data_IF_599100802452
#
_entry.id   IF_599100802452
#
_cell.length_a   1.000
_cell.length_b   1.000
_cell.length_c   1.000
_cell.angle_alpha   90.00
_cell.angle_beta   90.00
_cell.angle_gamma   90.00
#
_symmetry.space_group_name_H-M   'P 1'
#
loop_
_entity.id
_entity.type
_entity.pdbx_description
1 polymer ?
#
# COMPACT_ATOMS: atom_id res chain seq x y z
N UNK A 1 -8.22 18.09 -17.74
CA UNK A 1 -8.00 17.83 -16.34
C UNK A 1 -9.15 16.70 -16.16
N UNK A 2 -8.54 16.01 -15.06
CA UNK A 2 -8.58 14.42 -14.23
C UNK A 2 -10.35 14.78 -14.05
N UNK A 3 -11.45 14.09 -14.32
CA UNK A 3 -12.43 14.07 -13.81
C UNK A 3 -13.38 12.96 -12.86
N UNK A 4 -14.04 12.94 -11.84
CA UNK A 4 -14.82 11.68 -10.95
C UNK A 4 -15.89 12.57 -10.79
N UNK A 5 -16.48 11.53 -11.15
CA UNK A 5 -18.21 12.09 -10.26
C UNK A 5 -18.89 11.26 -9.07
N UNK A 6 -19.65 11.95 -8.68
CA UNK A 6 -20.57 11.21 -7.35
C UNK A 6 -19.41 10.65 -6.64
N UNK A 7 -18.10 10.91 -6.35
CA UNK A 7 -17.07 10.32 -5.32
C UNK A 7 -17.67 10.99 -3.70
N UNK A 8 -17.78 10.07 -3.09
CA UNK A 8 -17.85 10.04 -1.42
C UNK A 8 -16.46 9.60 -0.50
N UNK A 9 -15.99 8.52 -1.59
CA UNK A 9 -14.57 7.54 -0.83
C UNK A 9 -13.82 7.76 -1.48
N UNK A 10 -12.48 8.32 -1.25
CA UNK A 10 -11.05 7.85 -2.06
C UNK A 10 -10.62 6.68 -0.98
N UNK A 11 -9.91 5.95 -2.02
CA UNK A 11 -9.03 4.70 -1.57
C UNK A 11 -7.82 4.85 -1.85
N UNK A 12 -6.57 4.49 -1.06
CA UNK A 12 -6.05 5.15 -1.43
C UNK A 12 -4.65 3.54 -1.39
N UNK A 13 -3.85 3.24 -2.09
CA UNK A 13 -2.66 2.55 -2.09
C UNK A 13 -1.64 3.32 -1.74
N UNK A 14 -0.74 2.05 -0.61
CA UNK A 14 0.01 2.34 0.67
C UNK A 14 1.74 2.91 -0.50
N UNK A 15 1.94 1.70 -1.15
CA UNK A 15 3.26 1.95 -1.40
C UNK A 15 3.44 2.60 -3.11
N UNK A 16 4.29 3.55 -3.53
CA UNK A 16 3.92 3.51 -4.82
C UNK A 16 3.32 4.98 -5.22
N UNK A 17 2.14 5.03 -4.10
CA UNK A 17 1.06 6.06 -3.92
C UNK A 17 1.59 7.28 -3.19
N UNK A 18 1.52 6.60 -1.94
CA UNK A 18 1.72 7.68 -0.88
C UNK A 18 3.40 7.70 -0.34
N UNK A 19 3.99 6.16 -0.14
CA UNK A 19 4.97 5.89 0.62
C UNK A 19 5.95 5.15 -0.94
N UNK A 20 7.34 6.47 -1.13
CA UNK A 20 8.37 5.87 -1.97
C UNK A 20 8.38 4.49 -1.54
N UNK A 21 9.17 4.02 -2.98
CA UNK A 21 9.73 2.61 -2.68
C UNK A 21 11.74 2.27 -3.16
N UNK A 22 12.06 1.56 -3.13
CA UNK A 22 13.15 1.36 -3.28
C UNK A 22 13.80 -0.36 -3.51
N UNK A 23 13.10 -0.95 -4.47
CA UNK A 23 13.10 -2.28 -4.51
C UNK A 23 14.92 -2.88 -4.79
N UNK A 24 15.47 -2.40 -6.04
CA UNK A 24 16.94 -2.37 -5.87
C UNK A 24 17.47 -1.65 -4.89
N UNK A 25 17.58 -0.87 -3.95
CA UNK A 25 18.39 -1.10 -2.31
C UNK A 25 17.89 -1.97 -1.81
N UNK A 26 16.32 -2.40 -1.34
CA UNK A 26 15.70 -3.33 -0.64
C UNK A 26 17.06 -4.82 -0.92
N UNK A 27 17.15 -5.10 -2.15
CA UNK A 27 17.60 -6.36 -2.65
C UNK A 27 19.04 -6.37 -2.60
N UNK A 28 19.58 -5.33 -2.89
CA UNK A 28 21.42 -4.87 -2.47
C UNK A 28 21.73 -5.23 -0.84
N UNK A 29 20.85 -4.59 0.01
CA UNK A 29 20.71 -4.72 1.43
C UNK A 29 20.76 -6.23 1.62
N UNK A 30 19.44 -7.00 1.37
CA UNK A 30 19.33 -8.56 1.77
C UNK A 30 21.09 -9.40 0.33
N UNK A 31 21.75 -8.69 -0.08
CA UNK A 31 22.57 -9.44 -1.00
C UNK A 31 23.84 -9.31 0.21
N UNK A 32 24.26 -8.21 0.46
CA UNK A 32 25.25 -7.83 1.94
C UNK A 32 24.98 -8.70 2.82
N UNK A 33 23.77 -8.70 3.57
CA UNK A 33 23.40 -9.56 4.51
C UNK A 33 23.14 -11.09 4.00
N UNK A 34 24.11 -11.34 3.34
CA UNK A 34 24.54 -12.34 3.34
C UNK A 34 23.30 -13.67 2.20
N UNK A 35 22.20 -12.97 1.79
CA UNK A 35 21.24 -13.65 0.94
C UNK A 35 21.53 -13.24 -0.39
N UNK A 36 21.91 -13.75 -1.24
CA UNK A 36 22.39 -13.40 -2.85
C UNK A 36 21.45 -13.12 -3.72
N UNK A 37 20.48 -14.46 -3.57
CA UNK A 37 19.01 -14.95 -4.62
C UNK A 37 17.99 -14.56 -4.31
N UNK A 38 18.05 -13.11 -3.64
CA UNK A 38 16.69 -13.23 -3.35
C UNK A 38 15.70 -12.20 -4.09
N UNK A 39 15.94 -11.89 -5.27
CA UNK A 39 15.30 -11.34 -6.64
C UNK A 39 14.34 -12.66 -6.85
N UNK A 40 14.80 -13.95 -6.94
CA UNK A 40 14.21 -14.24 -7.29
C UNK A 40 12.43 -14.95 -6.62
N UNK A 41 12.54 -14.04 -5.56
CA UNK A 41 11.61 -13.94 -4.70
C UNK A 41 10.71 -13.30 -4.64
N UNK A 42 11.66 -11.96 -4.21
CA UNK A 42 11.07 -10.49 -5.06
C UNK A 42 11.11 -9.82 -5.95
N UNK A 43 9.89 -9.58 -6.75
CA UNK A 43 9.12 -9.22 -8.09
C UNK A 43 8.10 -7.95 -7.96
N UNK A 44 8.95 -6.92 -9.03
CA UNK A 44 8.16 -5.79 -9.40
C UNK A 44 6.52 -6.26 -9.57
N UNK A 45 6.44 -7.33 -10.10
CA UNK A 45 4.58 -7.92 -10.43
C UNK A 45 4.06 -8.73 -9.17
N UNK A 46 4.50 -8.74 -8.23
CA UNK A 46 4.43 -10.27 -6.70
C UNK A 46 5.26 -10.51 -6.12
N UNK A 47 4.71 -10.53 -4.65
CA UNK A 47 5.48 -11.80 -3.98
C UNK A 47 5.01 -12.87 -4.23
N UNK A 48 6.08 -14.13 -4.09
CA UNK A 48 5.56 -15.55 -3.92
C UNK A 48 6.42 -16.49 -3.22
N UNK A 49 5.79 -17.40 -3.19
CA UNK A 49 6.10 -18.11 -1.72
C UNK A 49 5.59 -17.72 -0.22
N UNK A 50 6.73 -17.60 0.38
CA UNK A 50 6.43 -17.33 1.69
C UNK A 50 6.12 -15.78 1.67
N UNK A 51 7.05 -14.85 1.20
CA UNK A 51 6.67 -13.61 1.44
C UNK A 51 5.10 -12.98 0.77
N UNK A 52 4.72 -14.00 0.04
CA UNK A 52 3.07 -13.83 -0.44
C UNK A 52 2.42 -14.26 0.33
N UNK A 53 2.70 -15.25 1.51
CA UNK A 53 2.08 -15.56 2.57
C UNK A 53 1.87 -14.88 3.58
N UNK A 54 3.21 -14.20 3.92
CA UNK A 54 3.46 -13.04 4.68
C UNK A 54 2.44 -12.08 4.37
N UNK A 55 2.57 -11.42 2.98
CA UNK A 55 1.54 -10.44 2.99
C UNK A 55 0.09 -10.81 3.32
N UNK A 56 -0.24 -11.89 2.97
CA UNK A 56 -1.99 -12.78 2.98
C UNK A 56 -1.74 -12.71 4.79
N UNK A 57 -0.87 -12.91 5.18
CA UNK A 57 -0.68 -12.87 6.80
C UNK A 57 -1.11 -14.39 6.80
N UNK A 58 -0.57 -15.45 6.36
CA UNK A 58 -0.44 -17.33 6.30
C UNK A 58 0.25 -17.12 7.24
N UNK A 59 1.55 -16.57 7.26
CA UNK A 59 2.86 -16.92 8.52
C UNK A 59 2.97 -15.56 9.08
N UNK A 60 3.32 -15.85 10.31
CA UNK A 60 3.35 -14.26 11.22
C UNK A 60 4.76 -14.30 10.96
N UNK A 61 4.98 -12.83 11.93
CA UNK A 61 6.95 -12.62 11.79
C UNK A 61 7.50 -13.43 11.88
N UNK A 62 7.94 -14.49 12.51
CA UNK A 62 8.96 -14.87 13.59
C UNK A 62 8.69 -16.15 12.72
N UNK A 63 7.74 -16.85 11.79
CA UNK A 63 7.81 -17.92 10.60
C UNK A 63 8.98 -16.95 9.20
N UNK A 64 8.39 -15.87 9.11
CA UNK A 64 8.97 -15.07 8.04
C UNK A 64 10.25 -14.80 8.31
N UNK A 65 10.71 -14.65 9.27
CA UNK A 65 11.90 -14.34 9.73
C UNK A 65 13.09 -15.57 9.62
N UNK A 66 12.02 -16.53 10.12
CA UNK A 66 13.29 -18.19 9.83
C UNK A 66 12.85 -18.62 8.31
N UNK A 67 11.96 -18.37 7.64
CA UNK A 67 12.12 -18.43 6.16
C UNK A 67 13.06 -17.81 5.46
N UNK A 68 13.29 -16.34 5.65
CA UNK A 68 14.36 -15.93 5.30
C UNK A 68 15.83 -16.23 5.60
N UNK A 69 15.87 -16.81 7.05
CA UNK A 69 17.04 -17.44 7.47
C UNK A 69 17.96 -18.35 6.55
N UNK A 70 16.70 -19.37 6.14
CA UNK A 70 16.65 -20.56 5.23
C UNK A 70 17.83 -20.07 4.25
N UNK A 71 17.43 -19.03 3.73
CA UNK A 71 18.51 -18.27 2.60
C UNK A 71 20.17 -17.75 2.96
N UNK A 72 19.96 -17.45 4.21
CA UNK A 72 21.34 -16.89 4.28
C UNK A 72 22.52 -17.81 4.58
N UNK A 73 23.59 -17.12 4.10
CA UNK A 73 24.77 -18.34 3.96
C UNK A 73 25.75 -17.22 5.11
N UNK A 74 24.74 -16.89 6.17
CA UNK A 74 25.52 -16.89 7.79
C UNK A 74 24.31 -16.59 8.91
N UNK A 75 25.13 -16.55 9.87
CA UNK A 75 23.92 -16.21 11.20
C UNK A 75 23.44 -14.84 10.78
N UNK A 76 22.09 -14.37 10.65
CA UNK A 76 21.50 -13.28 10.83
C UNK A 76 20.33 -13.30 11.54
N UNK A 77 20.66 -11.83 12.18
CA UNK A 77 19.57 -11.85 13.41
C UNK A 77 18.12 -11.03 13.10
N UNK A 78 17.38 -11.00 14.03
CA UNK A 78 15.42 -10.42 13.36
C UNK A 78 16.01 -8.85 13.53
N UNK A 79 16.64 -8.32 13.90
CA UNK A 79 16.82 -7.01 13.59
C UNK A 79 17.21 -6.81 12.54
N UNK A 80 18.01 -7.95 11.80
CA UNK A 80 18.85 -7.19 10.66
C UNK A 80 18.02 -7.83 9.81
N UNK A 81 17.36 -8.76 9.54
CA UNK A 81 16.24 -8.73 8.66
C UNK A 81 15.41 -7.90 8.61
N UNK A 82 14.60 -7.42 9.14
CA UNK A 82 13.69 -6.00 9.59
C UNK A 82 13.71 -4.99 9.03
N UNK A 83 15.34 -4.62 9.45
CA UNK A 83 16.04 -3.31 8.88
C UNK A 83 15.97 -3.48 7.47
N UNK A 84 16.74 -4.96 7.27
CA UNK A 84 16.62 -4.96 5.44
C UNK A 84 15.20 -5.18 4.79
N UNK A 85 14.45 -5.49 4.94
CA UNK A 85 12.69 -5.72 4.61
C UNK A 85 12.51 -4.45 4.50
N UNK A 86 12.47 -3.91 5.67
CA UNK A 86 11.79 -2.29 5.72
C UNK A 86 12.69 -1.35 5.18
N UNK A 87 13.70 -1.63 4.49
CA UNK A 87 14.71 -0.78 3.65
C UNK A 87 13.82 -0.54 2.60
N UNK A 88 12.81 -2.08 2.19
CA UNK A 88 12.15 -1.31 0.47
C UNK A 88 11.24 -0.16 1.04
N UNK A 89 10.75 0.60 2.14
CA UNK A 89 10.22 1.64 2.57
C UNK A 89 10.78 2.60 2.33
N UNK A 90 10.85 3.78 1.41
CA UNK A 90 11.36 5.49 1.89
C UNK A 90 10.65 5.87 2.67
N UNK A 91 10.58 6.76 1.71
CA UNK A 91 9.96 8.24 2.44
C UNK A 91 8.30 8.79 1.86
N UNK A 92 7.38 9.15 2.72
CA UNK A 92 5.86 10.13 2.61
C UNK A 92 6.52 11.04 2.76
N UNK A 93 6.48 11.58 1.22
CA UNK A 93 6.41 13.40 0.74
C UNK A 93 5.43 13.80 1.83
N UNK A 94 5.76 15.13 2.72
CA UNK A 94 4.72 15.87 3.37
C UNK A 94 3.57 16.40 2.61
N UNK A 95 4.05 16.59 1.36
CA UNK A 95 2.85 17.21 0.44
C UNK A 95 1.69 16.02 0.62
N UNK A 96 2.20 14.86 0.52
CA UNK A 96 1.10 13.56 0.35
C UNK A 96 0.35 13.46 1.60
N UNK A 97 1.13 13.94 2.64
CA UNK A 97 0.25 14.46 4.09
C UNK A 97 -0.40 15.29 4.52
N UNK A 98 -0.07 16.41 3.54
CA UNK A 98 -1.08 17.64 3.12
C UNK A 98 -2.61 17.39 2.59
N UNK A 99 -1.99 17.06 1.90
CA UNK A 99 -3.47 16.02 0.72
C UNK A 99 -4.46 15.92 1.48
N UNK A 100 -3.81 14.35 2.29
CA UNK A 100 -4.45 13.51 2.96
C UNK A 100 -5.52 14.08 3.91
N UNK A 101 -4.71 15.07 4.73
CA UNK A 101 -5.35 16.00 5.96
C UNK A 101 -6.86 17.04 5.16
N UNK A 102 -5.84 17.75 3.93
CA UNK A 102 -7.36 18.44 3.61
C UNK A 102 -8.48 17.66 2.65
N UNK A 103 -8.25 16.20 2.22
CA UNK A 103 -9.17 15.48 1.39
C UNK A 103 -9.89 15.15 2.73
N UNK A 104 -9.75 15.04 4.13
CA UNK A 104 -10.30 13.63 5.11
C UNK A 104 -11.22 14.68 5.24
N UNK A 105 -11.37 16.22 4.88
CA UNK A 105 -12.36 17.24 5.45
C UNK A 105 -13.66 17.18 5.01
N UNK A 106 -13.84 16.58 3.71
CA UNK A 106 -14.42 16.51 2.39
C UNK A 106 -15.23 14.73 2.00
N UNK A 107 -14.08 13.81 2.28
CA UNK A 107 -14.28 12.63 2.11
C UNK A 107 -13.93 11.49 3.26
N UNK A 108 -14.67 10.62 2.97
CA UNK A 108 -14.09 9.11 3.29
C UNK A 108 -12.53 8.78 3.18
N UNK A 109 -11.66 8.29 3.68
CA UNK A 109 -10.33 8.18 3.51
C UNK A 109 -10.39 6.97 3.41
N UNK A 110 -9.99 6.13 2.58
CA UNK A 110 -9.71 4.39 3.55
C UNK A 110 -7.97 4.03 2.71
N UNK A 111 -7.27 3.21 3.85
CA UNK A 111 -6.35 2.86 2.61
C UNK A 111 -6.60 1.25 2.46
N UNK A 112 -6.11 0.88 1.11
CA UNK A 112 -6.13 -0.36 0.81
C UNK A 112 -4.67 -0.59 0.27
N UNK A 113 -4.25 -1.70 1.18
CA UNK A 113 -2.83 -1.62 0.61
C UNK A 113 -2.42 -3.36 0.81
N UNK A 114 -1.52 -3.88 -0.11
CA UNK A 114 -1.10 -5.71 0.01
C UNK A 114 0.42 -4.91 0.78
N UNK A 115 0.48 -5.46 2.43
CA UNK A 115 1.60 -4.77 3.31
C UNK A 115 1.39 -6.40 4.16
N UNK A 116 2.58 -5.60 5.03
CA UNK A 116 2.49 -6.71 6.31
C UNK A 116 2.89 -5.98 7.50
N UNK A 117 2.80 -6.54 8.73
CA UNK A 117 3.20 -5.84 9.51
C UNK A 117 4.27 -5.45 10.29
N UNK A 118 5.58 -5.99 9.79
CA UNK A 118 6.90 -5.09 9.71
C UNK A 118 6.86 -3.64 8.92
N UNK A 119 6.04 -3.96 7.80
CA UNK A 119 6.47 -2.59 6.66
C UNK A 119 5.29 -1.67 7.39
N UNK A 120 3.82 -1.54 7.74
CA UNK A 120 3.35 -0.72 8.54
C UNK A 120 3.16 -0.24 10.07
N UNK A 121 3.84 -1.35 11.04
CA UNK A 121 4.13 -0.78 11.92
C UNK A 121 4.98 -0.35 12.27
N UNK A 122 6.15 -1.05 12.06
CA UNK A 122 7.46 -0.51 11.89
C UNK A 122 8.10 0.54 11.24
N UNK A 123 8.25 0.46 9.81
CA UNK A 123 8.59 1.58 8.97
C UNK A 123 7.64 2.62 8.79
N UNK A 124 6.38 2.31 8.14
CA UNK A 124 5.01 3.28 7.86
C UNK A 124 4.65 4.17 8.74
N UNK A 125 4.65 3.80 9.87
CA UNK A 125 3.93 4.59 11.35
C UNK A 125 4.96 5.63 11.68
N UNK A 126 6.36 5.57 11.58
CA UNK A 126 6.96 7.01 11.46
C UNK A 126 7.19 8.19 10.52
N UNK A 127 6.69 7.37 9.03
CA UNK A 127 6.45 8.20 7.87
C UNK A 127 5.50 8.89 8.30
N UNK A 128 3.76 8.55 8.72
CA UNK A 128 2.58 9.25 8.97
C UNK A 128 2.69 10.54 9.88
N UNK A 129 3.88 9.81 10.79
CA UNK A 129 4.70 10.56 12.45
C UNK A 129 5.10 12.04 12.34
N UNK A 130 5.66 12.30 11.00
CA UNK A 130 6.20 13.44 10.44
C UNK A 130 5.38 15.03 10.72
N UNK A 131 4.13 14.96 10.75
CA UNK A 131 3.47 16.30 11.02
C UNK A 131 3.07 16.06 12.31
N UNK A 132 3.22 15.24 13.29
CA UNK A 132 2.93 15.14 14.38
C UNK A 132 1.45 14.52 14.44
N UNK A 133 1.36 13.00 13.83
CA UNK A 133 -0.40 12.65 13.56
C UNK A 133 0.27 11.20 13.42
N UNK A 134 -0.97 10.59 13.38
CA UNK A 134 -0.84 8.64 13.62
C UNK A 134 -1.53 8.91 12.25
N UNK A 135 -1.22 7.25 11.56
CA UNK A 135 -1.94 6.77 10.74
C UNK A 135 -3.84 7.07 10.38
N UNK A 136 -3.88 6.76 11.73
CA UNK A 136 -6.09 6.91 11.93
C UNK A 136 -6.02 8.09 11.76
N UNK A 137 -5.14 9.23 11.79
CA UNK A 137 -5.88 10.77 11.74
C UNK A 137 -5.93 10.59 10.05
N UNK A 138 -5.23 9.91 9.24
CA UNK A 138 -5.24 10.54 8.11
C UNK A 138 -6.48 9.76 7.30
N UNK A 139 -6.62 8.27 7.77
CA UNK A 139 -7.66 7.47 7.54
C UNK A 139 -8.81 7.07 8.27
N UNK A 140 -9.77 6.84 7.34
CA UNK A 140 -11.30 6.15 8.93
C UNK A 140 -11.55 4.62 8.55
N UNK A 141 -10.90 4.28 7.43
CA UNK A 141 -10.57 2.61 7.43
C UNK A 141 -9.57 2.36 6.79
N UNK A 142 -9.13 0.82 7.58
CA UNK A 142 -7.75 0.47 6.74
C UNK A 142 -8.20 -1.01 6.29
N UNK A 143 -7.84 -1.35 5.30
CA UNK A 143 -8.06 -3.12 4.54
C UNK A 143 -6.41 -3.41 3.94
N UNK A 144 -6.24 -3.98 4.89
CA UNK A 144 -4.72 -4.65 5.29
C UNK A 144 -4.48 -6.00 4.36
N UNK A 145 -3.93 -6.25 3.55
CA UNK A 145 -4.06 -7.70 3.11
C UNK A 145 -3.71 -8.57 4.13
N UNK A 146 -2.74 -8.66 5.06
CA UNK A 146 -2.69 -9.69 6.22
C UNK A 146 -3.51 -10.00 7.53
N UNK A 147 -4.44 -8.33 7.32
CA UNK A 147 -5.46 -8.49 8.07
C UNK A 147 -6.64 -9.44 7.48
N UNK A 148 -6.88 -9.32 6.15
CA UNK A 148 -8.01 -9.55 5.47
C UNK A 148 -7.60 -11.10 4.66
N UNK A 149 -6.47 -11.71 4.87
CA UNK A 149 -5.97 -12.59 4.16
C UNK A 149 -6.21 -12.74 2.93
N UNK A 150 -6.73 -11.72 2.10
CA UNK A 150 -6.91 -11.37 0.78
C UNK A 150 -5.75 -10.65 0.06
N UNK A 151 -5.59 -10.85 -1.31
CA UNK A 151 -4.37 -9.50 -1.81
C UNK A 151 -4.71 -8.72 -2.87
N UNK A 152 -4.47 -7.43 -3.31
CA UNK A 152 -4.57 -7.25 -4.95
C UNK A 152 -3.82 -8.05 -5.88
N UNK A 153 -4.33 -8.56 -7.04
CA UNK A 153 -5.37 -7.41 -7.56
C UNK A 153 -6.72 -8.94 -7.37
N UNK A 154 -6.54 -9.24 -6.59
CA UNK A 154 -7.84 -10.40 -6.73
C UNK A 154 -9.18 -9.89 -6.19
N UNK A 155 -10.08 -10.68 -6.93
CA UNK A 155 -11.26 -9.46 -6.26
C UNK A 155 -11.90 -9.45 -5.65
N UNK A 156 -11.55 -10.46 -4.91
CA UNK A 156 -12.16 -10.66 -3.37
C UNK A 156 -11.84 -9.65 -2.59
N UNK A 157 -10.65 -8.77 -2.27
CA UNK A 157 -10.66 -7.85 -1.57
C UNK A 157 -11.65 -6.67 -2.01
N UNK A 158 -11.63 -6.47 -3.15
CA UNK A 158 -12.13 -5.12 -3.61
C UNK A 158 -13.93 -5.45 -3.23
N UNK A 159 -14.19 -6.50 -3.70
CA UNK A 159 -15.89 -7.19 -3.44
C UNK A 159 -15.76 -6.68 -1.85
N UNK A 160 -14.89 -7.59 -0.62
CA UNK A 160 -14.94 -7.41 0.55
C UNK A 160 -14.92 -5.65 1.28
N UNK A 161 -14.27 -5.11 0.78
CA UNK A 161 -13.90 -3.38 0.86
C UNK A 161 -15.76 -2.87 0.67
N UNK A 162 -16.07 -3.36 -0.59
CA UNK A 162 -17.61 -2.53 -0.91
C UNK A 162 -18.69 -2.89 -0.27
N UNK A 163 -18.47 -4.20 0.10
CA UNK A 163 -19.53 -5.02 1.40
C UNK A 163 -19.22 -3.81 2.53
N UNK A 164 -18.05 -3.94 3.01
CA UNK A 164 -18.16 -3.45 4.64
C UNK A 164 -18.33 -1.77 4.26
N UNK A 165 -18.06 -1.22 3.69
CA UNK A 165 -18.25 0.28 3.24
C UNK A 165 -20.11 0.23 2.88
N UNK A 166 -20.57 -0.85 2.68
CA UNK A 166 -22.00 -0.52 2.18
C UNK A 166 -22.30 0.78 0.67
N UNK A 167 -21.29 1.12 0.17
CA UNK A 167 -21.02 1.61 -0.67
C UNK A 167 -21.55 1.42 -2.36
N UNK A 168 -22.15 2.50 -3.00
CA UNK A 168 -22.23 1.78 -4.71
C UNK A 168 -20.66 1.86 -5.37
N UNK A 169 -20.06 0.99 -5.87
CA UNK A 169 -18.51 0.99 -6.56
C UNK A 169 -18.62 2.05 -7.43
N UNK A 170 -19.70 3.59 -8.13
CA UNK A 170 -19.02 4.58 -8.28
C UNK A 170 -19.27 5.52 -7.33
N UNK A 171 -19.16 5.12 -6.23
CA UNK A 171 -18.83 6.70 -5.04
C UNK A 171 -17.46 6.53 -4.48
N UNK A 172 -16.74 5.54 -5.63
CA UNK A 172 -15.21 5.17 -4.69
C UNK A 172 -14.69 5.43 -5.79
N UNK A 173 -12.96 6.58 -5.49
CA UNK A 173 -12.29 6.56 -6.42
C UNK A 173 -10.83 5.65 -5.58
N UNK A 174 -10.24 5.08 -6.72
CA UNK A 174 -9.05 4.14 -5.91
C UNK A 174 -7.88 4.55 -6.51
N UNK A 175 -6.87 5.05 -6.09
CA UNK A 175 -5.26 5.49 -6.51
C UNK A 175 -4.29 4.38 -6.33
N UNK A 176 -3.82 3.81 -7.53
CA UNK A 176 -2.88 2.79 -7.21
C UNK A 176 -2.12 2.84 -8.50
N UNK A 177 -0.80 2.59 -7.98
CA UNK A 177 0.30 2.42 -9.02
C UNK A 177 0.64 1.05 -10.15
N UNK A 178 -0.57 -0.61 -9.44
CA UNK A 178 -0.52 -0.82 -9.93
C UNK A 178 -1.52 -1.52 -10.82
N UNK A 179 -1.17 -1.30 -12.28
CA UNK A 179 -1.83 -1.12 -13.45
C UNK A 179 -3.11 -2.76 -13.69
N UNK A 180 -2.64 -4.33 -12.65
CA UNK A 180 -3.85 -4.51 -12.76
C UNK A 180 -4.72 -4.06 -11.54
N UNK A 181 -4.37 -3.67 -10.51
CA UNK A 181 -5.11 -3.77 -9.32
C UNK A 181 -6.13 -2.67 -9.66
N UNK A 182 -5.71 -1.50 -10.92
CA UNK A 182 -6.57 -0.94 -11.13
C UNK A 182 -7.30 -1.27 -12.34
N UNK A 183 -7.15 -1.90 -12.96
CA UNK A 183 -7.74 -3.06 -14.31
C UNK A 183 -9.00 -3.72 -13.31
N UNK A 184 -8.96 -4.50 -12.36
CA UNK A 184 -9.72 -5.09 -11.43
C UNK A 184 -10.57 -4.27 -10.20
N UNK A 185 -10.53 -3.39 -9.95
CA UNK A 185 -11.24 -2.41 -9.55
C UNK A 185 -12.31 -1.70 -10.41
N UNK A 186 -11.99 -1.21 -11.65
CA UNK A 186 -12.18 -0.87 -12.61
C UNK A 186 -13.72 -1.54 -13.08
N UNK A 187 -13.17 -3.15 -13.26
CA UNK A 187 -13.97 -4.18 -13.76
C UNK A 187 -15.16 -4.28 -12.68
N UNK A 188 -15.15 -3.81 -11.82
CA UNK A 188 -16.28 -3.75 -10.61
C UNK A 188 -17.22 -2.52 -10.11
N UNK A 189 -16.33 -1.72 -10.88
CA UNK A 189 -17.57 -0.22 -11.35
C UNK A 189 -16.69 0.91 -10.33
N UNK A 190 -15.57 0.59 -9.96
CA UNK A 190 -14.83 1.50 -9.19
C UNK A 190 -13.90 2.38 -10.08
N UNK A 191 -14.17 3.84 -9.95
CA UNK A 191 -13.19 4.51 -10.62
C UNK A 191 -11.76 4.44 -9.93
N UNK A 192 -11.24 4.85 -11.03
CA UNK A 192 -9.63 4.65 -10.78
C UNK A 192 -9.00 5.76 -11.38
N UNK A 193 -7.65 5.60 -10.40
CA UNK A 193 -6.81 6.82 -11.08
C UNK A 193 -5.21 5.59 -10.96
N UNK A 194 -4.58 5.79 -12.32
CA UNK A 194 -3.34 5.12 -12.34
C UNK A 194 -2.39 5.88 -11.59
N UNK A 195 -1.98 5.49 -10.59
CA UNK A 195 -0.83 6.50 -10.27
C UNK A 195 0.65 6.72 -10.76
N UNK A 196 1.81 7.86 -10.81
CA UNK A 196 2.78 7.26 -11.91
C UNK A 196 3.74 7.44 -10.56
N UNK A 197 4.64 6.88 -10.32
CA UNK A 197 5.95 7.20 -9.30
C UNK A 197 6.57 8.65 -9.21
N UNK A 198 6.53 9.22 -8.45
CA UNK A 198 6.61 10.35 -7.77
C UNK A 198 5.53 11.60 -8.41
N UNK A 199 4.34 10.74 -8.58
CA UNK A 199 3.17 11.75 -9.22
C UNK A 199 3.03 12.63 -8.09
N UNK A 200 2.56 14.37 -8.38
CA UNK A 200 1.87 15.03 -7.54
C UNK A 200 0.64 15.25 -7.68
N UNK A 201 -0.23 14.77 -6.41
CA UNK A 201 -1.61 14.32 -6.38
C UNK A 201 -2.50 15.65 -6.20
N UNK A 202 -1.76 16.82 -5.75
CA UNK A 202 -2.69 18.53 -5.62
C UNK A 202 -3.70 18.26 -6.39
N UNK A 203 -3.44 17.65 -7.45
CA UNK A 203 -5.23 17.87 -8.64
C UNK A 203 -6.43 17.25 -7.49
N UNK A 204 -6.16 16.26 -6.89
CA UNK A 204 -7.25 16.36 -5.96
C UNK A 204 -7.74 16.93 -5.51
N UNK A 205 -7.05 18.56 -4.93
CA UNK A 205 -7.68 19.27 -3.80
C UNK A 205 -8.61 20.64 -5.01
N UNK A 206 -8.25 20.27 -6.30
CA UNK A 206 -9.15 20.75 -7.34
C UNK A 206 -10.50 20.72 -7.26
N UNK A 207 -11.69 21.36 -7.03
CA UNK A 207 -12.97 20.97 -7.07
C UNK A 207 -13.34 20.70 -8.58
N UNK A 208 -12.94 21.29 -9.59
CA UNK A 208 -13.21 20.85 -11.01
C UNK A 208 -12.70 19.12 -10.92
N UNK A 209 -12.08 18.61 -10.37
CA UNK A 209 -12.08 17.14 -10.21
C UNK A 209 -12.92 16.27 -10.00
N UNK A 210 -13.67 17.09 -9.09
CA UNK A 210 -14.74 15.91 -7.97
C UNK A 210 -16.10 16.98 -9.12
N UNK A 211 -16.94 16.12 -9.98
CA UNK A 211 -18.10 17.02 -10.17
C UNK A 211 -19.33 16.42 -9.54
N UNK A 212 -20.19 16.81 -8.64
CA UNK A 212 -21.37 16.25 -8.17
C UNK A 212 -22.63 16.56 -9.59
N UNK A 213 -23.56 15.53 -9.69
CA UNK A 213 -24.95 15.71 -10.50
C UNK A 213 -25.59 16.40 -9.89
N UNK A 214 -26.07 17.69 -9.94
CA UNK A 214 -27.59 18.20 -9.53
C UNK A 214 -28.48 17.02 -9.64
#
# INVERSE_FOLDING_TARGET
MKQFSNISTIIFDLGGVLINLDLPQCILNFKQLGIPDIENYLSNFGQSGFFLSFEKGHIGIDEFRNEIRKFGTKPITDNQIDQTWCSFLCDIPIEKLKILTELKKKYRLILLSNTNPLHLEVSASAEFAKEGKTISDYFDAFYLSYEMKMVKPDAEIFVKLLHNEQGEPNQFLFLDDGLKNIEQANKLGIQTYLVKEDEDLSFLLNDKTFITFE
#
